data_IF_719735272027
#
_entry.id   IF_719735272027
#
_cell.length_a   1.000
_cell.length_b   1.000
_cell.length_c   1.000
_cell.angle_alpha   90.00
_cell.angle_beta   90.00
_cell.angle_gamma   90.00
#
_symmetry.space_group_name_H-M   'P 1'
#
loop_
_entity.id
_entity.type
_entity.pdbx_description
1 polymer ?
#
# COMPACT_ATOMS: atom_id res chain seq x y z
N UNK A 1 -25.13 -47.24 -37.30
CA UNK A 1 -24.16 -47.04 -36.70
C UNK A 1 -23.76 -46.11 -35.49
N UNK A 2 -23.67 -46.16 -34.39
CA UNK A 2 -23.22 -45.48 -33.38
C UNK A 2 -22.53 -44.40 -32.84
N UNK A 3 -22.41 -43.58 -32.84
CA UNK A 3 -21.62 -42.50 -32.44
C UNK A 3 -21.41 -42.05 -31.39
N UNK A 4 -20.31 -42.88 -30.25
CA UNK A 4 -19.89 -41.98 -28.86
C UNK A 4 -19.41 -40.88 -28.90
N UNK A 5 -19.97 -39.91 -28.37
CA UNK A 5 -19.40 -38.87 -28.25
C UNK A 5 -18.93 -38.75 -26.84
N UNK A 6 -17.23 -38.63 -26.87
CA UNK A 6 -16.83 -38.66 -25.61
C UNK A 6 -16.77 -37.33 -24.76
N UNK A 7 -17.19 -37.16 -23.75
CA UNK A 7 -17.70 -35.71 -23.35
C UNK A 7 -16.05 -35.61 -22.64
N UNK A 8 -15.33 -34.85 -22.79
CA UNK A 8 -14.14 -34.59 -22.13
C UNK A 8 -14.31 -33.74 -21.07
N UNK A 9 -14.51 -34.21 -19.61
CA UNK A 9 -14.52 -33.17 -18.34
C UNK A 9 -13.18 -32.33 -18.50
N UNK A 10 -13.03 -31.31 -18.68
CA UNK A 10 -12.02 -30.73 -18.18
C UNK A 10 -11.91 -30.26 -16.99
N UNK A 11 -10.97 -31.02 -16.04
CA UNK A 11 -11.11 -31.09 -14.82
C UNK A 11 -10.57 -29.24 -14.47
N UNK A 12 -11.40 -28.17 -13.69
CA UNK A 12 -10.95 -26.95 -13.35
C UNK A 12 -9.60 -26.71 -12.48
N UNK A 13 -8.70 -26.23 -12.54
CA UNK A 13 -7.56 -26.07 -11.79
C UNK A 13 -8.10 -25.14 -10.56
N UNK A 14 -7.61 -26.27 -8.92
CA UNK A 14 -7.67 -24.92 -7.96
C UNK A 14 -8.01 -23.70 -7.99
N UNK A 15 -8.82 -22.79 -7.51
CA UNK A 15 -8.63 -21.50 -7.17
C UNK A 15 -7.51 -20.97 -6.42
N UNK A 16 -6.84 -20.48 -6.76
CA UNK A 16 -5.96 -19.79 -5.86
C UNK A 16 -6.44 -19.24 -4.25
N UNK A 17 -5.55 -19.60 -3.39
CA UNK A 17 -5.95 -19.25 -2.04
C UNK A 17 -6.53 -17.44 -2.02
N UNK A 18 -7.45 -17.33 -1.51
CA UNK A 18 -8.24 -16.20 -0.75
C UNK A 18 -6.70 -15.55 0.03
N UNK A 19 -6.28 -13.96 -0.70
CA UNK A 19 -5.18 -13.03 0.20
C UNK A 19 -5.79 -13.61 1.86
N UNK A 20 -4.80 -13.35 2.43
CA UNK A 20 -5.44 -13.19 4.00
C UNK A 20 -4.86 -11.47 4.86
N UNK A 21 -6.16 -10.79 5.37
CA UNK A 21 -5.82 -9.40 5.80
C UNK A 21 -4.68 -9.53 6.81
N UNK A 22 -3.71 -8.94 6.57
CA UNK A 22 -2.75 -8.42 7.76
C UNK A 22 -2.48 -7.16 8.17
N UNK A 23 -1.70 -6.56 8.77
CA UNK A 23 -1.31 -5.08 9.33
C UNK A 23 -0.21 -4.62 8.88
N UNK A 24 0.06 -3.48 9.28
CA UNK A 24 1.30 -2.61 8.63
C UNK A 24 2.31 -3.40 9.93
N UNK A 25 1.69 -3.41 11.24
CA UNK A 25 2.93 -3.90 12.38
C UNK A 25 3.67 -5.23 11.18
N UNK A 26 3.30 -5.94 10.66
CA UNK A 26 3.79 -7.34 10.14
C UNK A 26 4.86 -7.02 8.97
N UNK A 27 5.58 -6.22 8.98
CA UNK A 27 6.17 -5.77 7.87
C UNK A 27 5.98 -5.58 7.07
N UNK A 28 5.50 -4.76 5.86
CA UNK A 28 4.99 -4.60 4.55
C UNK A 28 5.24 -4.20 3.49
N UNK A 29 6.68 -3.52 3.97
CA UNK A 29 7.58 -2.32 3.39
C UNK A 29 8.80 -3.00 3.51
N UNK A 30 9.73 -2.60 2.46
CA UNK A 30 10.88 -2.87 2.45
C UNK A 30 11.89 -1.29 3.21
N UNK A 31 13.03 -1.21 3.77
CA UNK A 31 13.44 -0.44 4.70
C UNK A 31 14.60 0.70 3.20
N UNK A 32 15.01 -0.06 2.20
CA UNK A 32 15.10 0.56 1.03
C UNK A 32 14.25 1.01 0.45
N UNK A 33 13.03 0.77 0.38
CA UNK A 33 11.51 1.20 -0.29
C UNK A 33 11.39 2.53 0.53
N UNK A 34 11.29 2.67 1.80
CA UNK A 34 10.79 3.65 2.41
C UNK A 34 11.98 4.69 2.32
N UNK A 35 13.21 4.56 2.17
CA UNK A 35 14.18 5.35 1.58
C UNK A 35 13.80 6.08 0.54
N UNK A 36 13.73 5.81 -0.24
CA UNK A 36 13.58 6.30 -1.83
C UNK A 36 11.92 7.00 -1.30
N UNK A 37 10.97 6.50 -0.80
CA UNK A 37 10.04 7.62 -0.13
C UNK A 37 10.23 8.21 0.63
N UNK A 38 11.41 8.51 1.44
CA UNK A 38 12.19 9.39 2.06
C UNK A 38 12.53 10.93 1.23
N UNK A 39 13.41 10.31 -0.04
CA UNK A 39 13.46 10.98 -1.04
C UNK A 39 12.65 11.61 -1.77
N UNK A 40 11.51 10.82 -2.30
CA UNK A 40 10.08 11.81 -2.74
C UNK A 40 9.72 12.97 -1.50
N UNK A 41 9.65 11.99 -0.50
CA UNK A 41 9.22 13.10 0.46
C UNK A 41 9.75 14.95 0.58
N UNK A 42 10.64 14.81 0.42
CA UNK A 42 11.77 16.03 0.70
C UNK A 42 12.26 16.80 -0.59
N UNK A 43 11.29 16.09 -1.71
CA UNK A 43 11.82 16.50 -2.53
C UNK A 43 10.33 17.14 -3.49
N UNK A 44 9.64 16.77 -2.87
CA UNK A 44 7.96 17.15 -3.18
C UNK A 44 7.15 17.63 -2.18
N UNK A 45 6.91 16.60 -1.47
CA UNK A 45 6.01 16.99 -0.28
C UNK A 45 6.64 17.98 0.90
N UNK A 46 7.50 17.80 1.51
CA UNK A 46 7.95 18.82 2.55
C UNK A 46 7.25 20.14 2.84
N UNK A 47 7.14 20.86 1.38
CA UNK A 47 7.00 21.78 1.15
C UNK A 47 5.84 22.60 1.48
N UNK A 48 4.99 21.75 1.87
CA UNK A 48 3.30 21.71 2.15
C UNK A 48 2.76 21.01 3.18
N UNK A 49 3.94 19.88 3.49
CA UNK A 49 3.64 18.60 4.97
C UNK A 49 4.95 18.88 5.99
N UNK A 50 5.21 19.98 6.47
CA UNK A 50 6.37 19.44 7.63
C UNK A 50 6.39 18.56 8.16
N UNK A 51 7.81 18.00 8.54
CA UNK A 51 7.54 15.82 8.95
C UNK A 51 6.85 15.77 9.99
N UNK A 52 6.55 17.02 10.80
CA UNK A 52 5.68 16.72 12.52
C UNK A 52 4.33 16.64 12.00
N UNK A 53 4.19 16.91 10.82
CA UNK A 53 2.66 16.37 10.45
C UNK A 53 2.71 15.20 10.77
N UNK A 54 2.77 14.21 9.90
CA UNK A 54 2.72 13.03 9.74
C UNK A 54 3.11 11.87 11.05
N UNK A 55 3.51 12.70 11.81
CA UNK A 55 3.93 11.74 13.24
C UNK A 55 3.07 12.18 14.39
N UNK A 56 2.03 13.44 13.91
CA UNK A 56 1.30 13.49 14.87
C UNK A 56 -0.07 12.76 15.17
N UNK A 57 -0.71 12.63 16.44
CA UNK A 57 -1.71 12.21 16.92
C UNK A 57 -2.79 12.37 15.59
N UNK A 58 -2.78 13.29 15.57
CA UNK A 58 -4.09 13.72 14.59
C UNK A 58 -3.98 12.68 13.22
N UNK A 59 -2.88 12.25 12.54
CA UNK A 59 -2.50 11.82 11.46
C UNK A 59 -2.84 10.04 11.54
N UNK A 60 -2.10 9.31 12.97
CA UNK A 60 -2.70 8.12 13.34
C UNK A 60 -4.12 7.94 13.86
N UNK A 61 -4.59 9.07 14.35
CA UNK A 61 -5.96 8.39 14.49
C UNK A 61 -7.04 8.70 13.37
N UNK A 62 -6.46 9.27 12.43
CA UNK A 62 -7.46 9.48 11.13
C UNK A 62 -7.43 8.14 10.52
N UNK A 63 -5.95 7.99 10.33
CA UNK A 63 -5.81 6.16 9.40
C UNK A 63 -5.41 4.95 10.23
N UNK A 64 -5.44 4.97 11.34
CA UNK A 64 -5.29 3.64 12.04
C UNK A 64 -7.15 2.98 11.96
N UNK A 65 -6.64 1.40 11.72
CA UNK A 65 -8.06 0.98 11.50
C UNK A 65 -8.43 1.14 10.12
N UNK A 66 -7.83 1.72 8.97
CA UNK A 66 -8.14 2.29 7.72
C UNK A 66 -7.40 0.50 6.93
N UNK A 67 -7.77 0.86 5.90
CA UNK A 67 -6.95 -0.35 4.58
C UNK A 67 -6.02 0.65 4.09
N UNK A 68 -4.70 -0.30 3.99
CA UNK A 68 -3.96 0.68 3.02
C UNK A 68 -3.94 1.53 1.89
N UNK A 69 -5.24 0.34 1.20
CA UNK A 69 -5.79 1.04 -0.38
C UNK A 69 -6.27 2.29 -0.20
N UNK A 70 -7.22 2.39 1.50
CA UNK A 70 -7.50 4.13 1.16
C UNK A 70 -6.66 5.25 1.33
N UNK A 71 -5.65 4.52 2.23
CA UNK A 71 -5.09 5.70 2.07
C UNK A 71 -3.58 5.99 0.54
N UNK A 72 -3.78 5.06 -0.32
CA UNK A 72 -2.93 4.91 -1.45
C UNK A 72 -4.04 5.82 -2.67
N UNK A 73 -5.13 5.29 -2.15
CA UNK A 73 -6.42 6.09 -3.31
C UNK A 73 -6.18 7.54 -3.04
N UNK A 74 -6.19 7.97 -1.51
CA UNK A 74 -6.35 9.44 -1.32
C UNK A 74 -5.11 9.53 -1.65
N UNK A 75 -4.22 9.62 -1.14
CA UNK A 75 -2.67 10.20 -1.97
C UNK A 75 -2.72 9.97 -3.62
N UNK A 76 -2.74 9.06 -4.15
CA UNK A 76 -2.59 8.73 -6.00
C UNK A 76 -3.60 9.62 -5.76
N UNK A 77 -4.78 10.14 -5.31
CA UNK A 77 -5.34 11.25 -6.02
C UNK A 77 -6.07 12.32 -5.70
N UNK A 78 -5.09 12.61 -4.63
CA UNK A 78 -5.24 13.87 -4.27
C UNK A 78 -3.71 15.18 -4.27
N UNK A 79 -2.72 14.04 -4.37
CA UNK A 79 -1.35 14.07 -3.81
C UNK A 79 -0.49 14.59 -5.23
N UNK A 80 0.64 15.77 -5.06
CA UNK A 80 0.61 16.85 -4.66
C UNK A 80 -0.67 17.75 -4.92
N UNK A 81 -1.28 18.56 -4.22
CA UNK A 81 -2.16 19.55 -4.02
C UNK A 81 -2.06 20.32 -5.41
N UNK A 82 -1.13 20.98 -5.85
CA UNK A 82 -1.03 21.40 -6.89
C UNK A 82 -0.67 21.05 -8.07
N UNK A 83 -0.69 19.89 -8.56
CA UNK A 83 -0.46 18.19 -9.36
C UNK A 83 -0.86 17.02 -9.00
N UNK A 84 -2.61 17.18 -8.76
CA UNK A 84 -2.98 15.58 -7.93
C UNK A 84 -2.59 14.51 -9.43
N UNK A 85 -2.22 13.73 -8.72
CA UNK A 85 -2.19 11.95 -9.94
C UNK A 85 -0.59 11.89 -10.53
N UNK A 86 0.08 12.88 -10.29
CA UNK A 86 1.30 13.49 -11.17
C UNK A 86 2.40 12.37 -11.20
N UNK A 87 2.72 11.84 -9.81
CA UNK A 87 3.51 11.00 -9.97
C UNK A 87 3.77 9.07 -10.36
N UNK A 88 4.22 8.84 -10.78
CA UNK A 88 4.27 7.76 -10.88
C UNK A 88 3.28 6.77 -9.25
N UNK A 89 2.62 5.44 -9.85
CA UNK A 89 2.50 4.52 -8.61
C UNK A 89 3.22 3.96 -8.00
N UNK A 90 4.63 3.91 -8.17
CA UNK A 90 5.66 3.40 -7.52
C UNK A 90 6.06 4.69 -6.46
N UNK A 91 6.26 5.90 -7.14
CA UNK A 91 6.30 6.56 -6.04
C UNK A 91 5.45 7.08 -4.86
N UNK A 92 4.09 6.53 -4.97
CA UNK A 92 3.25 6.96 -4.28
C UNK A 92 3.74 5.71 -3.33
N UNK A 93 3.23 4.23 -3.81
CA UNK A 93 4.06 3.38 -2.77
C UNK A 93 5.15 3.57 -1.62
N UNK A 94 6.50 4.12 -2.29
CA UNK A 94 7.40 4.92 -1.89
C UNK A 94 7.36 5.37 -0.49
N UNK A 95 6.61 6.17 -0.96
CA UNK A 95 5.96 8.08 0.18
C UNK A 95 4.72 7.35 0.79
N UNK A 96 4.32 6.20 1.02
CA UNK A 96 3.79 5.43 1.81
C UNK A 96 4.26 4.63 3.04
N UNK A 97 5.42 4.19 1.97
CA UNK A 97 6.40 3.13 2.79
C UNK A 97 7.10 3.74 4.09
N UNK A 98 7.84 4.98 3.67
CA UNK A 98 8.36 6.29 4.48
C UNK A 98 7.32 6.78 5.61
N UNK A 99 5.98 7.25 5.47
CA UNK A 99 5.17 7.18 6.25
C UNK A 99 4.52 6.43 7.22
N UNK A 100 4.60 4.96 7.20
CA UNK A 100 4.36 4.04 8.11
C UNK A 100 5.89 3.51 8.54
N UNK A 101 7.12 4.14 8.25
CA UNK A 101 8.40 3.58 8.95
C UNK A 101 8.53 4.96 9.90
N UNK A 102 8.02 6.24 9.36
CA UNK A 102 8.47 7.66 10.69
C UNK A 102 7.14 7.29 11.64
N UNK A 103 5.99 6.70 11.56
CA UNK A 103 4.67 6.05 12.64
C UNK A 103 5.06 4.75 13.02
N UNK A 104 6.82 4.46 13.11
CA UNK A 104 6.86 3.31 13.84
C UNK A 104 6.49 1.59 13.78
N UNK A 105 5.89 2.07 12.11
CA UNK A 105 5.86 0.15 11.63
C UNK A 105 7.08 -0.27 11.42
N UNK A 106 7.03 -1.96 11.35
CA UNK A 106 8.43 -2.18 11.23
C UNK A 106 8.69 -2.26 9.34
N UNK A 107 10.11 -2.73 9.15
CA UNK A 107 10.24 -2.82 7.66
C UNK A 107 9.68 -4.65 7.87
N UNK A 108 10.05 -5.24 6.64
CA UNK A 108 9.44 -6.48 5.89
C UNK A 108 10.63 -6.97 4.79
N UNK A 109 10.22 -8.19 4.30
CA UNK A 109 11.25 -8.47 2.89
C UNK A 109 10.80 -7.98 2.03
N UNK A 110 9.33 -7.68 1.48
CA UNK A 110 8.92 -7.58 0.73
C UNK A 110 8.08 -6.19 0.44
N UNK A 111 8.62 -5.62 -0.96
CA UNK A 111 7.81 -3.71 -0.80
C UNK A 111 6.42 -3.70 -1.26
N UNK A 112 5.78 -3.00 -0.69
CA UNK A 112 4.59 -2.03 -0.92
C UNK A 112 4.22 -1.93 -2.22
N UNK A 113 3.00 -3.17 -2.76
CA UNK A 113 2.63 -2.73 -3.94
C UNK A 113 2.06 -1.67 -4.05
N UNK A 114 2.14 -1.27 -5.56
CA UNK A 114 1.26 0.06 -6.07
C UNK A 114 0.39 -0.26 -6.30
N UNK A 115 -0.50 -1.05 -6.07
CA UNK A 115 -1.73 -1.64 -6.29
C UNK A 115 -2.85 -1.26 -5.35
N UNK A 116 -4.20 -1.26 -5.61
CA UNK A 116 -5.00 -1.07 -4.49
C UNK A 116 -5.71 -2.21 -4.58
N UNK A 117 -5.84 -3.04 -4.95
CA UNK A 117 -6.14 -4.60 -4.99
C UNK A 117 -5.69 -5.21 -4.64
N UNK A 118 -4.50 -4.50 -4.17
CA UNK A 118 -3.04 -5.81 -3.45
C UNK A 118 -3.28 -4.87 -1.98
N UNK A 119 -3.53 -3.65 -1.88
CA UNK A 119 -3.31 -2.85 -0.83
C UNK A 119 -4.63 -2.90 -0.03
N UNK A 120 -5.25 -3.21 -0.30
CA UNK A 120 -6.74 -3.88 0.29
C UNK A 120 -7.13 -4.75 1.47
N UNK A 121 -5.44 -5.60 1.29
CA UNK A 121 -5.28 -7.06 2.26
C UNK A 121 -4.66 -6.35 3.52
N UNK A 122 -4.50 -5.27 3.19
CA UNK A 122 -3.25 -4.20 4.82
C UNK A 122 -3.91 -3.58 5.07
N UNK A 123 -4.11 -4.02 6.69
CA UNK A 123 -5.20 -2.82 7.21
C UNK A 123 -3.88 -1.90 8.10
N UNK A 124 -4.04 -0.96 8.31
CA UNK A 124 -3.22 0.20 9.05
C UNK A 124 -3.23 -0.13 10.16
N UNK A 125 -2.11 -0.28 11.18
CA UNK A 125 -1.81 -0.42 12.31
C UNK A 125 -0.35 0.04 12.35
N UNK A 126 -0.65 1.49 13.35
CA UNK A 126 0.40 2.60 14.03
C UNK A 126 0.36 3.01 15.19
N UNK A 127 1.53 2.72 15.98
CA UNK A 127 1.81 1.94 17.12
C UNK A 127 2.00 3.76 17.73
N UNK A 128 0.92 3.95 19.07
CA UNK A 128 1.11 5.27 19.70
C UNK A 128 2.86 5.32 20.57
#
# INVERSE_FOLDING_TARGET
MLVSAIVSSAAQAPSPPKPKLVTTASGVYTAAQAKRGEEVYYSICVSCHPKGTYTAPVFREKWNGHLLAELFAFVSTQMPKEQPGTLEPGDYADVIAYLLKINGAPAGKAELPADEKALKWIRISMVN
#
